data_IF_996767937558
#
_entry.id   IF_996767937558
#
_cell.length_a   1.000
_cell.length_b   1.000
_cell.length_c   1.000
_cell.angle_alpha   90.00
_cell.angle_beta   90.00
_cell.angle_gamma   90.00
#
_symmetry.space_group_name_H-M   'P 1'
#
loop_
_entity.id
_entity.type
_entity.pdbx_description
1 polymer ?
#
# COMPACT_ATOMS: atom_id res chain seq x y z
N UNK A 1 17.09 -15.25 31.36
CA UNK A 1 15.72 -14.74 31.16
C UNK A 1 15.53 -12.89 31.41
N UNK A 2 16.54 -12.13 30.82
CA UNK A 2 16.10 -10.91 30.58
C UNK A 2 15.87 -10.73 28.80
N UNK A 3 16.38 -11.06 28.12
CA UNK A 3 16.26 -11.32 26.50
C UNK A 3 14.80 -10.88 25.97
N UNK A 4 13.88 -11.54 26.35
CA UNK A 4 12.37 -11.44 25.74
C UNK A 4 11.57 -10.85 26.64
N UNK A 5 12.51 -9.73 28.07
CA UNK A 5 11.63 -8.32 28.25
C UNK A 5 12.27 -7.24 27.18
N UNK A 6 13.46 -7.53 27.25
CA UNK A 6 14.47 -6.55 26.53
C UNK A 6 14.28 -6.25 24.77
N UNK A 7 13.71 -7.45 24.39
CA UNK A 7 12.45 -7.21 22.98
C UNK A 7 11.50 -6.61 23.45
N UNK A 8 10.83 -7.16 24.26
CA UNK A 8 9.42 -6.45 24.43
C UNK A 8 8.46 -5.04 24.45
N UNK A 9 10.90 -4.27 25.24
CA UNK A 9 10.43 -3.07 25.44
C UNK A 9 10.68 -2.17 24.38
N UNK A 10 11.70 -3.07 23.59
CA UNK A 10 12.37 -2.64 22.28
C UNK A 10 11.09 -2.29 20.94
N UNK A 11 10.47 -3.27 20.89
CA UNK A 11 8.95 -3.51 20.26
C UNK A 11 8.20 -2.09 20.72
N UNK A 12 7.70 -2.07 21.79
CA UNK A 12 6.89 -1.09 22.32
C UNK A 12 7.39 0.39 22.03
N UNK A 13 8.79 0.47 22.52
CA UNK A 13 9.75 2.03 21.70
C UNK A 13 9.46 2.44 20.06
N UNK A 14 9.67 1.19 19.11
CA UNK A 14 9.34 1.17 17.79
C UNK A 14 7.96 1.58 17.41
N UNK A 15 7.31 1.44 18.15
CA UNK A 15 5.85 1.63 18.44
C UNK A 15 4.86 2.96 18.40
N UNK A 16 5.67 3.63 19.69
CA UNK A 16 6.07 4.87 19.81
C UNK A 16 6.44 5.89 18.85
N UNK A 17 7.22 5.60 18.24
CA UNK A 17 7.64 6.49 17.12
C UNK A 17 7.36 6.12 15.67
N UNK A 18 6.93 5.05 15.43
CA UNK A 18 5.97 4.61 14.18
C UNK A 18 4.89 5.72 14.54
N UNK A 19 4.29 5.56 16.02
CA UNK A 19 3.27 6.33 16.00
C UNK A 19 3.28 7.86 16.19
N UNK A 20 4.27 8.66 16.51
CA UNK A 20 5.11 10.06 15.99
C UNK A 20 4.90 9.97 14.49
N UNK A 21 5.54 8.91 14.12
CA UNK A 21 5.52 9.56 12.40
C UNK A 21 3.98 10.00 11.79
N UNK A 22 3.83 8.78 12.15
CA UNK A 22 2.11 8.75 11.87
C UNK A 22 0.99 9.91 12.39
N UNK A 23 1.33 10.67 13.48
CA UNK A 23 0.70 11.93 13.58
C UNK A 23 1.52 13.14 12.93
N UNK A 24 2.65 12.95 12.79
CA UNK A 24 3.59 13.70 11.67
C UNK A 24 2.88 13.95 10.18
N UNK A 25 2.84 12.81 10.09
CA UNK A 25 2.08 12.42 8.53
C UNK A 25 0.95 12.85 8.44
N UNK A 26 0.02 12.63 9.24
CA UNK A 26 -1.31 13.02 9.39
C UNK A 26 -1.83 14.50 9.32
N UNK A 27 -0.48 15.53 10.06
CA UNK A 27 -0.64 16.78 9.85
C UNK A 27 0.19 17.65 8.55
N UNK A 28 0.38 16.27 7.42
CA UNK A 28 1.79 16.75 6.16
C UNK A 28 2.67 17.12 6.50
N UNK A 29 3.41 17.31 7.61
CA UNK A 29 4.86 16.75 8.00
C UNK A 29 5.59 15.90 7.39
N UNK A 30 5.79 15.16 6.41
CA UNK A 30 5.89 14.27 5.45
C UNK A 30 8.01 14.04 6.30
N UNK A 31 8.44 15.05 6.40
CA UNK A 31 9.85 15.07 6.95
C UNK A 31 10.26 14.81 8.00
N UNK A 32 9.34 15.41 8.97
CA UNK A 32 8.86 15.12 10.33
C UNK A 32 8.87 13.57 9.88
N UNK A 33 7.73 13.02 9.42
CA UNK A 33 7.63 11.27 9.25
C UNK A 33 8.12 10.57 8.93
N UNK A 34 9.32 10.54 8.20
CA UNK A 34 10.38 10.22 7.80
C UNK A 34 11.44 10.11 8.75
N UNK A 35 11.68 10.88 9.34
CA UNK A 35 13.27 10.92 10.75
C UNK A 35 11.98 10.15 12.25
N UNK A 36 10.63 10.13 12.14
CA UNK A 36 10.36 9.81 13.23
C UNK A 36 9.77 7.78 12.59
N UNK A 37 9.56 7.76 11.39
CA UNK A 37 10.06 5.93 10.99
C UNK A 37 11.05 5.75 10.81
N UNK A 38 12.34 6.45 10.34
CA UNK A 38 13.52 6.09 10.45
C UNK A 38 13.70 5.45 12.06
N UNK A 39 13.88 6.31 12.78
CA UNK A 39 13.90 6.27 14.05
C UNK A 39 13.43 4.70 14.74
N UNK A 40 12.17 4.65 14.44
CA UNK A 40 11.32 3.80 15.08
C UNK A 40 12.36 2.22 14.22
N UNK A 41 12.76 2.12 13.10
CA UNK A 41 13.30 1.24 12.14
C UNK A 41 14.71 0.58 12.97
N UNK A 42 15.37 1.82 13.27
CA UNK A 42 16.61 1.76 13.44
C UNK A 42 16.20 1.34 15.56
N UNK A 43 15.22 1.20 15.87
CA UNK A 43 14.69 0.34 16.98
C UNK A 43 14.64 -0.66 16.86
N UNK A 44 13.85 -0.90 16.16
CA UNK A 44 12.86 -2.61 15.81
C UNK A 44 12.58 -2.66 13.95
N UNK A 45 13.49 -2.80 13.34
CA UNK A 45 12.41 -2.91 11.65
C UNK A 45 11.25 -3.59 11.29
N UNK A 46 10.25 -3.03 11.22
CA UNK A 46 8.70 -3.54 10.95
C UNK A 46 8.35 -3.00 9.23
N UNK A 47 7.72 -3.84 8.67
CA UNK A 47 7.24 -3.81 7.59
C UNK A 47 6.19 -2.34 7.41
N UNK A 48 5.29 -2.51 8.74
CA UNK A 48 4.73 -1.27 8.97
C UNK A 48 5.00 0.15 7.94
N UNK A 49 6.97 0.47 8.97
CA UNK A 49 7.12 1.31 9.03
C UNK A 49 8.24 1.33 8.21
N UNK A 50 8.21 0.44 7.40
CA UNK A 50 8.72 0.60 6.24
C UNK A 50 8.08 1.35 4.81
N UNK A 51 6.71 0.63 5.08
CA UNK A 51 5.49 1.27 4.47
C UNK A 51 5.33 2.69 4.70
N UNK A 52 5.24 3.02 5.39
CA UNK A 52 4.73 4.14 6.23
C UNK A 52 5.57 5.10 5.44
N UNK A 53 7.26 4.92 5.44
CA UNK A 53 8.05 5.83 5.25
C UNK A 53 8.69 6.04 4.17
N UNK A 54 7.57 4.55 2.85
CA UNK A 54 7.22 4.72 1.42
C UNK A 54 6.40 5.79 1.03
N UNK A 55 5.26 5.90 1.73
CA UNK A 55 4.03 6.29 1.56
C UNK A 55 4.52 8.04 1.72
N UNK A 56 5.35 8.46 2.96
CA UNK A 56 5.50 9.67 3.20
C UNK A 56 7.00 10.27 2.20
N UNK A 57 7.96 9.55 1.59
CA UNK A 57 8.48 9.53 0.60
C UNK A 57 7.53 9.91 -0.88
N UNK A 58 6.39 9.12 -1.35
CA UNK A 58 5.87 8.99 -2.44
C UNK A 58 4.69 10.52 -1.94
N UNK A 59 4.47 10.91 -1.55
CA UNK A 59 3.70 12.38 -0.82
C UNK A 59 4.87 13.73 -1.54
N UNK A 60 6.54 13.49 -0.94
CA UNK A 60 7.53 14.32 -1.34
C UNK A 60 7.82 14.30 -3.03
N UNK A 61 7.15 13.12 -3.72
CA UNK A 61 7.18 12.71 -5.29
C UNK A 61 8.48 12.05 -5.23
N UNK A 62 9.11 11.49 -4.36
CA UNK A 62 10.17 10.49 -4.36
C UNK A 62 9.66 9.39 -4.72
N UNK A 63 8.86 8.65 -5.82
CA UNK A 63 8.49 7.30 -5.78
C UNK A 63 9.30 6.03 -6.04
N UNK A 64 10.44 6.70 -6.77
CA UNK A 64 11.62 5.66 -6.65
C UNK A 64 11.95 4.97 -5.32
N UNK A 65 12.29 5.81 -4.39
CA UNK A 65 12.75 5.54 -3.23
C UNK A 65 11.21 4.80 -2.57
N UNK A 66 10.30 5.05 -2.36
CA UNK A 66 9.18 4.48 -1.73
C UNK A 66 8.90 3.71 -2.70
N UNK A 67 9.13 2.69 -3.97
CA UNK A 67 9.58 1.55 -3.98
C UNK A 67 10.51 0.75 -3.42
N UNK A 68 11.88 1.42 -2.94
CA UNK A 68 12.56 0.69 -2.51
C UNK A 68 12.14 0.81 -1.16
N UNK A 69 11.52 1.38 -0.75
CA UNK A 69 10.70 0.39 0.89
C UNK A 69 9.80 -0.24 1.04
N UNK A 70 8.83 0.37 0.23
CA UNK A 70 8.12 -1.40 0.38
C UNK A 70 8.74 -2.63 -0.15
N UNK A 71 9.98 -2.67 -0.80
CA UNK A 71 10.81 -4.29 -1.12
C UNK A 71 11.40 -4.13 0.29
N UNK A 72 11.95 -3.26 0.75
CA UNK A 72 12.31 -3.81 2.47
C UNK A 72 11.31 -4.30 3.23
N UNK A 73 10.02 -3.33 3.35
CA UNK A 73 8.62 -3.74 3.70
C UNK A 73 8.29 -5.65 3.77
N UNK A 74 8.57 -5.80 2.16
CA UNK A 74 9.01 -7.26 2.34
C UNK A 74 9.42 -8.20 1.94
N UNK A 75 10.97 -7.78 2.06
CA UNK A 75 12.00 -8.64 3.34
C UNK A 75 11.18 -8.77 4.51
N UNK A 76 11.04 -7.76 4.91
CA UNK A 76 10.97 -8.34 6.60
C UNK A 76 9.60 -8.80 7.07
N UNK A 77 8.28 -8.88 6.19
CA UNK A 77 7.43 -9.39 6.05
C UNK A 77 6.87 -10.03 4.77
N UNK A 78 7.19 -11.08 4.16
CA UNK A 78 6.45 -11.32 2.82
C UNK A 78 5.07 -10.90 2.68
N UNK A 79 4.39 -11.82 4.18
CA UNK A 79 2.73 -11.85 4.07
C UNK A 79 2.15 -10.83 4.25
N UNK A 80 2.89 -9.46 4.80
CA UNK A 80 2.16 -8.09 4.76
C UNK A 80 1.52 -7.60 3.47
N UNK A 81 0.34 -7.67 3.03
CA UNK A 81 -0.12 -6.95 1.90
C UNK A 81 0.03 -5.92 1.26
N UNK A 82 0.11 -5.03 2.19
CA UNK A 82 0.02 -3.11 1.82
C UNK A 82 1.34 -2.78 0.98
N UNK A 83 2.75 -2.85 1.14
CA UNK A 83 3.28 -2.51 -0.20
C UNK A 83 3.56 -3.51 -0.94
N UNK A 84 3.21 -4.54 -1.40
CA UNK A 84 2.58 -5.16 -2.54
C UNK A 84 1.85 -4.14 -3.37
N UNK A 85 0.65 -3.84 -2.38
CA UNK A 85 -0.48 -2.92 -3.62
C UNK A 85 0.61 -1.30 -3.98
N UNK A 86 0.77 -1.34 -2.82
CA UNK A 86 1.82 0.29 -2.85
C UNK A 86 2.81 0.94 -4.01
N UNK A 87 3.71 -0.72 -4.44
CA UNK A 87 4.43 -1.01 -5.54
C UNK A 87 3.31 -0.72 -6.99
N UNK A 88 2.83 -1.56 -6.84
CA UNK A 88 1.63 -1.51 -7.46
C UNK A 88 0.56 -0.40 -8.19
N UNK A 89 0.20 0.28 -7.00
CA UNK A 89 -0.47 2.00 -7.53
C UNK A 89 1.13 2.58 -8.08
N UNK A 90 2.09 2.89 -7.15
CA UNK A 90 3.27 3.55 -7.41
C UNK A 90 3.94 3.55 -9.31
N UNK A 91 3.32 2.26 -9.76
CA UNK A 91 4.27 2.00 -10.48
C UNK A 91 3.15 2.85 -12.17
N UNK A 92 1.43 2.49 -11.64
CA UNK A 92 0.33 2.88 -12.07
C UNK A 92 0.87 4.46 -12.69
N UNK A 93 0.89 4.97 -11.13
CA UNK A 93 1.56 6.56 -11.55
C UNK A 93 2.56 6.47 -12.30
N UNK A 94 3.74 5.74 -12.85
CA UNK A 94 4.56 6.63 -13.76
C UNK A 94 4.32 5.41 -14.84
N UNK A 95 2.91 5.12 -15.18
CA UNK A 95 3.06 4.91 -16.45
C UNK A 95 3.50 3.13 -16.66
N UNK A 96 3.86 2.59 -15.79
CA UNK A 96 4.12 1.21 -15.77
C UNK A 96 3.57 -0.39 -15.75
N UNK A 97 2.34 0.10 -16.30
CA UNK A 97 1.16 -0.63 -16.14
C UNK A 97 1.36 -2.40 -15.91
N UNK A 98 2.27 -2.66 -17.17
CA UNK A 98 2.52 -3.90 -17.38
C UNK A 98 3.52 -4.74 -15.61
N UNK A 99 3.91 -3.75 -15.79
CA UNK A 99 4.73 -4.33 -14.37
C UNK A 99 3.63 -4.39 -12.78
N UNK A 100 3.59 -3.26 -12.98
CA UNK A 100 2.07 -3.08 -11.74
C UNK A 100 1.40 -4.06 -11.29
N UNK A 101 1.05 -5.25 -12.74
CA UNK A 101 -0.13 -5.95 -12.45
C UNK A 101 0.63 -7.33 -11.37
N UNK A 102 2.09 -7.42 -11.61
CA UNK A 102 1.95 -9.35 -10.83
C UNK A 102 2.07 -8.41 -9.27
N UNK A 103 2.53 -7.68 -8.98
CA UNK A 103 2.44 -6.85 -7.77
C UNK A 103 1.14 -6.97 -7.06
N UNK A 104 0.04 -6.39 -7.71
CA UNK A 104 -1.37 -6.08 -7.38
C UNK A 104 -1.81 -7.85 -6.98
N UNK A 105 -1.52 -8.85 -8.03
CA UNK A 105 -1.56 -10.07 -7.99
C UNK A 105 -1.22 -10.65 -6.62
N UNK A 106 0.09 -10.18 -6.19
CA UNK A 106 0.74 -11.13 -5.23
C UNK A 106 -0.23 -10.03 -3.85
N UNK A 107 -0.53 -8.87 -3.68
CA UNK A 107 -1.19 -7.92 -3.18
C UNK A 107 -2.92 -8.78 -2.46
N UNK A 108 -3.10 -9.41 -3.59
CA UNK A 108 -4.84 -9.98 -3.75
C UNK A 108 -4.19 -11.60 -2.46
N UNK A 109 -3.04 -11.86 -2.72
CA UNK A 109 -2.97 -12.86 -2.15
C UNK A 109 -1.99 -13.07 -0.68
N UNK A 110 -1.93 -12.40 -0.53
CA UNK A 110 -1.09 -11.47 1.36
C UNK A 110 -1.82 -12.25 1.90
N UNK A 111 -1.64 -12.82 3.34
CA UNK A 111 -2.15 -13.50 4.15
C UNK A 111 -2.92 -12.36 5.09
N UNK A 112 -2.07 -11.12 5.34
CA UNK A 112 -1.95 -9.86 6.37
C UNK A 112 -2.17 -8.83 5.63
N UNK A 113 -3.55 -9.07 4.87
CA UNK A 113 -3.82 -7.49 4.11
C UNK A 113 -5.30 -7.53 4.50
N UNK A 114 -5.62 -5.66 5.52
CA UNK A 114 -6.69 -5.02 5.66
C UNK A 114 -6.16 -3.85 4.92
N UNK A 115 -6.66 -3.32 3.79
CA UNK A 115 -8.30 -3.53 3.11
C UNK A 115 -8.10 -4.43 1.84
N UNK A 116 -8.81 -5.29 1.73
CA UNK A 116 -8.35 -6.36 0.41
C UNK A 116 -9.28 -5.90 -0.75
N UNK A 117 -9.69 -4.73 -0.61
CA UNK A 117 -10.54 -4.33 -2.06
C UNK A 117 -9.61 -3.43 -2.88
N UNK A 118 -8.56 -2.96 -2.36
CA UNK A 118 -7.96 -1.77 -3.22
C UNK A 118 -6.75 -2.74 -4.08
N UNK A 119 -6.19 -3.76 -4.26
CA UNK A 119 -5.55 -4.07 -5.29
C UNK A 119 -6.46 -4.57 -6.52
N UNK A 120 -7.63 -5.40 -6.26
CA UNK A 120 -9.07 -5.00 -7.23
C UNK A 120 -9.23 -3.70 -7.98
N UNK A 121 -8.98 -2.61 -6.94
CA UNK A 121 -9.31 -1.44 -7.64
C UNK A 121 -8.41 -1.15 -8.59
N UNK A 122 -6.92 -1.04 -8.17
CA UNK A 122 -6.24 -0.59 -8.90
C UNK A 122 -6.18 -1.29 -10.10
N UNK A 123 -5.94 -2.72 -9.90
CA UNK A 123 -6.16 -3.64 -11.39
C UNK A 123 -7.44 -2.92 -12.50
N UNK A 124 -8.43 -2.83 -11.94
CA UNK A 124 -9.48 -2.30 -12.55
C UNK A 124 -9.49 -0.88 -13.23
N UNK A 125 -8.58 0.13 -12.33
CA UNK A 125 -8.18 1.27 -12.77
C UNK A 125 -7.31 1.25 -13.78
N UNK A 126 -6.50 0.09 -14.25
CA UNK A 126 -5.07 -0.29 -14.70
C UNK A 126 -5.65 -0.68 -15.68
N UNK A 127 -6.67 -2.06 -15.94
CA UNK A 127 -7.07 -2.15 -17.04
C UNK A 127 -8.16 -1.30 -18.07
N UNK A 128 -8.74 -0.45 -17.09
CA UNK A 128 -9.41 0.58 -17.69
C UNK A 128 -8.61 1.65 -18.76
N UNK A 129 -7.75 1.90 -18.10
CA UNK A 129 -6.53 2.01 -19.00
C UNK A 129 -5.50 1.88 -19.92
N UNK A 130 -5.83 0.20 -19.56
CA UNK A 130 -5.46 -0.41 -21.15
C UNK A 130 -6.47 -0.84 -22.25
N UNK A 131 -7.66 -0.01 -22.15
CA UNK A 131 -9.07 -0.59 -22.96
C UNK A 131 -9.67 -1.63 -22.71
N UNK A 132 -9.13 -2.53 -21.35
CA UNK A 132 -9.10 -3.71 -21.14
C UNK A 132 -10.85 -3.68 -20.54
N UNK A 133 -11.91 -3.22 -21.14
CA UNK A 133 -13.27 -2.70 -20.40
C UNK A 133 -13.78 -4.31 -19.53
N UNK A 134 -13.71 -5.66 -20.31
CA UNK A 134 -14.35 -6.69 -19.10
C UNK A 134 -13.78 -6.89 -18.15
N UNK A 135 -12.51 -6.90 -18.18
CA UNK A 135 -11.48 -7.13 -17.07
C UNK A 135 -11.12 -6.13 -15.74
N UNK A 136 -11.45 -4.91 -16.05
CA UNK A 136 -11.90 -3.74 -15.43
C UNK A 136 -12.87 -3.91 -14.85
N UNK A 137 -13.78 -4.25 -15.60
CA UNK A 137 -14.87 -4.64 -15.13
C UNK A 137 -15.13 -5.45 -13.96
N UNK A 138 -14.56 -6.40 -14.10
CA UNK A 138 -14.78 -8.02 -12.95
C UNK A 138 -14.06 -7.63 -12.10
N UNK A 139 -12.74 -6.71 -12.02
CA UNK A 139 -12.01 -6.39 -11.06
C UNK A 139 -12.63 -4.74 -9.76
N UNK A 140 -13.80 -4.72 -10.47
CA UNK A 140 -14.09 -3.79 -9.63
C UNK A 140 -15.47 -4.12 -9.20
N UNK A 141 -16.21 -5.55 -9.96
CA UNK A 141 -17.23 -6.10 -9.35
C UNK A 141 -16.34 -6.90 -8.21
N UNK A 142 -15.48 -7.12 -8.22
CA UNK A 142 -14.82 -7.92 -7.29
C UNK A 142 -13.91 -7.14 -5.63
N UNK A 143 -13.88 -6.07 -6.22
CA UNK A 143 -13.50 -5.06 -5.15
C UNK A 143 -14.73 -4.58 -4.22
N UNK A 144 -16.26 -4.59 -5.11
CA UNK A 144 -17.30 -4.43 -4.42
C UNK A 144 -17.83 -5.51 -3.30
N UNK A 145 -17.58 -6.74 -3.92
CA UNK A 145 -18.02 -7.46 -3.22
C UNK A 145 -17.27 -7.85 -1.89
N UNK A 146 -16.08 -7.47 -1.77
CA UNK A 146 -15.45 -7.47 -0.43
C UNK A 146 -15.38 -5.96 0.30
N UNK A 147 -15.93 -4.84 -0.34
CA UNK A 147 -16.54 -3.50 0.23
C UNK A 147 -17.48 -2.75 -0.21
N UNK A 148 -18.36 -3.56 -0.34
CA UNK A 148 -19.99 -2.91 -0.64
C UNK A 148 -20.56 -1.46 -0.71
N UNK A 149 -19.76 -0.97 0.26
CA UNK A 149 -20.13 0.67 -0.06
C UNK A 149 -18.77 1.33 -0.76
N UNK A 150 -18.37 0.93 -1.44
CA UNK A 150 -17.07 2.19 -2.11
C UNK A 150 -17.65 2.78 -3.36
N UNK A 151 -17.62 3.76 -3.24
CA UNK A 151 -18.31 4.80 -4.07
C UNK A 151 -17.60 5.12 -5.49
N UNK A 152 -16.19 4.88 -5.20
CA UNK A 152 -15.16 5.12 -6.33
C UNK A 152 -15.50 3.74 -7.30
N UNK A 153 -15.31 2.66 -6.95
CA UNK A 153 -16.21 1.42 -7.63
C UNK A 153 -17.35 1.39 -8.35
N UNK A 154 -18.31 2.05 -7.72
CA UNK A 154 -19.97 1.79 -8.39
C UNK A 154 -19.69 3.00 -9.30
N UNK A 155 -18.98 3.95 -9.27
CA UNK A 155 -18.75 5.13 -9.99
C UNK A 155 -18.20 4.79 -11.43
N UNK A 156 -16.85 3.53 -11.10
CA UNK A 156 -16.32 3.31 -12.36
C UNK A 156 -17.31 2.37 -12.70
N UNK A 157 -17.42 0.99 -12.50
CA UNK A 157 -18.84 0.55 -12.65
C UNK A 157 -19.86 1.10 -13.84
N UNK A 158 -20.38 1.95 -13.14
CA UNK A 158 -21.53 2.60 -14.48
C UNK A 158 -20.93 3.58 -15.33
N UNK A 159 -19.87 4.25 -15.64
CA UNK A 159 -19.21 4.14 -16.20
C UNK A 159 -18.48 3.36 -17.63
N UNK A 160 -17.94 2.20 -17.19
CA UNK A 160 -17.71 1.27 -18.12
C UNK A 160 -18.74 0.83 -18.91
N UNK A 161 -19.65 0.58 -17.61
CA UNK A 161 -21.10 -0.17 -18.39
C UNK A 161 -21.56 0.76 -19.39
N UNK A 162 -21.92 1.74 -19.39
CA UNK A 162 -22.36 3.02 -20.51
C UNK A 162 -21.55 2.93 -21.32
N UNK A 163 -20.33 2.86 -21.47
CA UNK A 163 -19.01 2.57 -22.36
C UNK A 163 -19.38 1.08 -23.42
N UNK A 164 -19.73 0.49 -22.67
CA UNK A 164 -19.90 -0.87 -23.69
C UNK A 164 -21.85 -1.18 -24.35
N UNK A 165 -22.57 -0.24 -24.12
CA UNK A 165 -24.06 -0.16 -24.45
C UNK A 165 -23.65 1.22 -25.61
#
# INVERSE_FOLDING_TARGET
MTKPMEDSALKQRALELWNEGVQHHMHGDFDGAIVAYTKSIDVCPTAEAYTFRGWAYNFLGRVDDAIGECKKAIEVDPGFGNPYNDIGAYLIAKGELDAAVPWLERAKQAPRYEPRHFPYMNLGRLYAAKGMLQQAIREFERALELHPSEPTCEAFLARLRATLN
#
